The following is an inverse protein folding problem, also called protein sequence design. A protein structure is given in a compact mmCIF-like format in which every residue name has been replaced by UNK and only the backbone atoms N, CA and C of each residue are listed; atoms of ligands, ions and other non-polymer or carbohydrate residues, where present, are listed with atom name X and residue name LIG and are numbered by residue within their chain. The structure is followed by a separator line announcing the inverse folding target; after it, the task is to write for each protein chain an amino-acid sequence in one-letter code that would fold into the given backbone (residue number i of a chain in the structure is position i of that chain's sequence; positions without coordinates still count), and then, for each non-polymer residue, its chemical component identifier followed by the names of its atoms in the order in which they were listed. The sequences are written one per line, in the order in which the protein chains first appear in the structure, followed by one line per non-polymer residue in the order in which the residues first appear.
data_IF_097167092107
#
_entry.id   IF_097167092107
#
_cell.length_a   1.000
_cell.length_b   1.000
_cell.length_c   1.000
_cell.angle_alpha   90.00
_cell.angle_beta   90.00
_cell.angle_gamma   90.00
#
_symmetry.space_group_name_H-M   'P 1'
#
loop_
_entity.id
_entity.type
_entity.pdbx_description
1 polymer ?
#
# COMPACT_ATOMS: atom_id res chain seq x y z
N UNK A 1 13.77 -22.76 -25.56
CA UNK A 1 12.87 -21.19 -26.09
C UNK A 1 13.75 -20.04 -24.70
N UNK A 2 13.93 -19.01 -25.75
CA UNK A 2 14.73 -17.87 -25.05
C UNK A 2 13.45 -16.64 -24.66
N UNK A 3 13.85 -16.41 -23.53
CA UNK A 3 12.89 -14.67 -23.67
C UNK A 3 13.87 -13.26 -23.44
N UNK A 4 13.38 -12.36 -23.50
CA UNK A 4 14.25 -11.30 -23.29
C UNK A 4 13.09 -10.63 -22.06
N UNK A 5 14.10 -10.07 -21.50
CA UNK A 5 13.06 -9.83 -19.85
C UNK A 5 13.69 -8.51 -19.72
N UNK A 6 12.54 -7.45 -19.18
CA UNK A 6 13.42 -5.86 -18.76
C UNK A 6 13.68 -6.07 -17.46
N UNK A 7 14.48 -5.69 -17.29
CA UNK A 7 15.03 -5.92 -15.59
C UNK A 7 15.02 -4.49 -14.75
N UNK A 8 14.01 -4.82 -13.66
CA UNK A 8 13.88 -3.70 -12.59
C UNK A 8 15.56 -2.86 -12.14
N UNK A 9 16.57 -3.98 -12.02
CA UNK A 9 18.28 -3.54 -11.90
C UNK A 9 18.90 -3.16 -12.74
N UNK A 10 18.50 -3.24 -13.58
CA UNK A 10 19.26 -2.37 -14.64
C UNK A 10 19.25 -0.88 -14.56
N UNK A 11 20.69 -0.36 -13.96
CA UNK A 11 21.34 0.74 -13.41
C UNK A 11 21.54 1.62 -15.08
N UNK A 12 21.55 0.84 -16.29
CA UNK A 12 22.45 1.04 -17.21
C UNK A 12 21.15 1.65 -18.28
N UNK A 13 21.55 2.88 -18.44
CA UNK A 13 20.63 4.04 -19.66
C UNK A 13 21.40 3.52 -20.36
N UNK A 14 21.64 2.68 -20.86
CA UNK A 14 22.20 1.85 -22.55
C UNK A 14 21.19 1.14 -23.21
N UNK A 15 21.48 1.66 -24.51
CA UNK A 15 21.14 1.23 -25.92
C UNK A 15 20.04 -0.42 -25.97
N UNK A 16 21.05 -0.88 -25.28
CA UNK A 16 19.92 -2.20 -24.91
C UNK A 16 19.58 -2.76 -23.38
N UNK A 17 18.46 -2.25 -23.25
CA UNK A 17 17.25 -2.40 -22.19
C UNK A 17 17.21 -3.38 -21.45
N UNK A 18 17.21 -4.90 -22.62
CA UNK A 18 16.75 -5.89 -22.62
C UNK A 18 17.78 -7.26 -22.28
N UNK A 19 17.38 -8.19 -21.34
CA UNK A 19 18.39 -9.46 -21.14
C UNK A 19 17.94 -10.79 -21.11
N UNK A 20 18.59 -11.34 -22.19
CA UNK A 20 18.09 -12.56 -22.55
C UNK A 20 18.62 -13.57 -21.12
N UNK A 21 17.27 -14.22 -21.58
CA UNK A 21 17.40 -15.63 -20.04
C UNK A 21 17.05 -16.82 -21.10
N UNK A 22 17.17 -17.87 -20.75
CA UNK A 22 16.81 -18.98 -20.93
C UNK A 22 15.27 -19.71 -20.30
N UNK A 23 14.66 -20.24 -20.93
CA UNK A 23 13.07 -20.66 -20.61
C UNK A 23 12.75 -22.28 -19.90
N UNK A 24 13.21 -22.16 -19.02
CA UNK A 24 12.68 -23.81 -18.39
C UNK A 24 11.62 -24.45 -18.90
N UNK A 25 11.77 -25.80 -19.44
CA UNK A 25 10.52 -26.46 -19.88
C UNK A 25 9.35 -26.35 -19.37
N UNK A 26 9.29 -26.66 -18.35
CA UNK A 26 8.37 -26.38 -17.26
C UNK A 26 7.56 -24.72 -17.10
N UNK A 27 8.11 -24.12 -17.92
CA UNK A 27 7.35 -22.60 -17.79
C UNK A 27 7.36 -22.04 -19.08
N UNK A 28 7.89 -22.35 -20.45
CA UNK A 28 7.77 -22.60 -21.87
C UNK A 28 5.93 -22.06 -22.10
N UNK A 29 5.10 -23.12 -21.72
CA UNK A 29 3.42 -23.07 -22.34
C UNK A 29 3.13 -22.08 -21.00
N UNK A 30 3.75 -21.45 -20.50
CA UNK A 30 2.71 -20.43 -19.44
C UNK A 30 3.59 -19.05 -19.43
N UNK A 31 4.92 -18.86 -20.04
CA UNK A 31 5.15 -17.41 -19.94
C UNK A 31 4.70 -16.62 -21.36
N UNK A 32 4.25 -15.72 -20.97
CA UNK A 32 4.00 -14.84 -22.13
C UNK A 32 4.66 -13.33 -22.20
N UNK A 33 4.30 -12.74 -23.26
CA UNK A 33 4.72 -11.00 -23.08
C UNK A 33 3.92 -10.01 -21.98
N UNK A 34 4.75 -9.51 -21.59
CA UNK A 34 4.21 -8.51 -20.42
C UNK A 34 3.87 -9.08 -19.04
N UNK A 35 3.98 -10.52 -18.75
CA UNK A 35 4.59 -11.10 -17.59
C UNK A 35 5.37 -10.77 -16.48
N UNK A 36 5.08 -10.87 -15.32
CA UNK A 36 6.22 -10.34 -14.38
C UNK A 36 7.03 -11.81 -13.91
N UNK A 37 8.35 -11.49 -14.22
CA UNK A 37 9.26 -12.65 -14.07
C UNK A 37 10.07 -12.34 -12.86
N UNK A 38 10.79 -13.33 -12.20
CA UNK A 38 11.99 -13.48 -10.93
C UNK A 38 13.24 -13.77 -12.18
N UNK A 39 14.43 -12.96 -12.09
CA UNK A 39 15.49 -13.50 -12.88
C UNK A 39 16.37 -13.20 -12.26
N UNK A 40 17.93 -13.86 -12.08
CA UNK A 40 18.94 -13.72 -11.82
C UNK A 40 19.83 -12.75 -12.24
N UNK A 41 20.24 -11.62 -11.53
CA UNK A 41 21.15 -10.37 -12.12
C UNK A 41 22.17 -10.31 -11.20
N UNK A 42 23.37 -10.96 -11.72
CA UNK A 42 24.34 -11.07 -10.86
C UNK A 42 24.24 -11.97 -9.65
N UNK A 43 24.51 -11.90 -8.13
CA UNK A 43 24.40 -12.71 -7.33
C UNK A 43 22.83 -12.70 -6.74
N UNK A 44 22.15 -11.56 -6.96
CA UNK A 44 20.81 -11.06 -6.73
C UNK A 44 19.38 -11.64 -7.05
N UNK A 45 18.49 -12.01 -7.39
CA UNK A 45 17.34 -12.29 -7.82
C UNK A 45 16.74 -11.20 -8.12
N UNK A 46 16.20 -10.64 -9.27
CA UNK A 46 15.21 -9.60 -9.18
C UNK A 46 14.36 -9.90 -10.20
N UNK A 47 13.22 -8.71 -10.11
CA UNK A 47 12.25 -8.82 -10.97
C UNK A 47 12.15 -8.31 -12.21
N UNK A 48 11.77 -8.63 -13.09
CA UNK A 48 11.55 -8.30 -14.73
C UNK A 48 10.33 -8.65 -15.35
N UNK A 49 10.25 -8.07 -16.36
CA UNK A 49 8.88 -8.21 -17.20
C UNK A 49 9.55 -9.17 -18.44
N UNK A 50 8.57 -10.15 -18.61
CA UNK A 50 9.00 -10.48 -20.09
C UNK A 50 8.70 -9.71 -21.27
N UNK A 51 9.14 -9.44 -22.30
CA UNK A 51 9.22 -7.99 -23.20
C UNK A 51 8.87 -9.23 -24.66
N UNK A 52 9.38 -10.04 -25.09
CA UNK A 52 9.42 -10.93 -26.32
C UNK A 52 9.90 -12.33 -26.11
N UNK A 53 9.65 -13.16 -26.44
CA UNK A 53 9.72 -14.23 -26.27
C UNK A 53 10.21 -15.28 -27.57
N UNK A 54 11.47 -15.86 -27.67
CA UNK A 54 12.10 -16.44 -29.46
C UNK A 54 11.97 -17.73 -29.11
N UNK A 55 11.63 -18.55 -30.32
CA UNK A 55 11.55 -19.93 -30.70
C UNK A 55 13.29 -20.12 -30.84
N UNK A 56 14.35 -19.22 -30.78
CA UNK A 56 15.79 -19.55 -31.73
C UNK A 56 16.48 -20.21 -30.70
N UNK A 57 17.23 -21.26 -31.02
CA UNK A 57 17.96 -22.38 -30.36
C UNK A 57 19.55 -20.94 -30.36
N UNK A 58 20.15 -21.49 -29.21
CA UNK A 58 21.17 -20.73 -29.26
C UNK A 58 22.14 -20.61 -29.69
N UNK A 59 22.18 -20.25 -31.45
CA UNK A 59 23.84 -20.16 -32.33
C UNK A 59 25.01 -20.14 -31.69
N UNK A 60 24.63 -19.15 -30.75
CA UNK A 60 26.08 -18.64 -29.79
C UNK A 60 26.97 -19.13 -28.98
N UNK A 61 26.30 -20.20 -28.35
CA UNK A 61 27.23 -20.97 -27.65
C UNK A 61 27.21 -20.33 -26.25
N UNK A 62 26.64 -19.16 -25.96
CA UNK A 62 26.74 -18.30 -24.52
C UNK A 62 25.63 -19.16 -23.84
N UNK A 63 26.82 -19.43 -22.29
CA UNK A 63 25.66 -20.06 -20.75
C UNK A 63 24.53 -18.96 -21.01
N UNK A 64 23.64 -18.95 -21.00
CA UNK A 64 22.61 -18.09 -20.66
C UNK A 64 21.94 -18.42 -19.42
N UNK A 65 21.61 -17.66 -18.46
CA UNK A 65 20.79 -18.59 -17.24
C UNK A 65 19.38 -18.05 -17.33
N UNK A 66 18.62 -18.91 -16.88
CA UNK A 66 17.23 -19.70 -16.88
C UNK A 66 16.39 -18.44 -15.99
N UNK A 67 15.44 -18.45 -16.35
CA UNK A 67 14.06 -17.91 -15.54
C UNK A 67 13.83 -18.45 -14.31
N UNK A 68 14.21 -18.01 -13.24
CA UNK A 68 13.93 -18.74 -12.30
C UNK A 68 12.79 -18.85 -11.66
N UNK A 69 11.61 -17.87 -11.75
CA UNK A 69 9.96 -18.06 -11.63
C UNK A 69 8.81 -17.28 -12.73
N UNK A 70 7.58 -17.40 -12.65
CA UNK A 70 6.83 -16.89 -12.95
C UNK A 70 6.14 -15.95 -11.68
N UNK A 71 6.23 -14.78 -11.42
CA UNK A 71 5.53 -14.39 -10.58
C UNK A 71 3.88 -14.11 -10.48
N UNK A 72 3.79 -13.61 -11.57
CA UNK A 72 1.93 -13.54 -11.73
C UNK A 72 1.86 -14.31 -13.02
N UNK A 73 0.70 -14.54 -13.00
CA UNK A 73 0.26 -15.44 -14.12
C UNK A 73 -0.29 -14.80 -15.46
N UNK A 74 -1.17 -13.63 -14.55
CA UNK A 74 -1.95 -12.46 -15.58
C UNK A 74 -0.45 -11.36 -15.92
N UNK A 75 -1.22 -10.73 -16.99
CA UNK A 75 0.55 -10.30 -18.10
C UNK A 75 0.29 -9.03 -17.14
N UNK A 76 1.49 -8.23 -16.73
CA UNK A 76 1.44 -7.03 -16.09
C UNK A 76 1.12 -6.12 -16.54
N UNK A 77 1.39 -6.39 -17.92
CA UNK A 77 1.65 -5.17 -18.93
C UNK A 77 0.92 -5.97 -20.43
N UNK A 78 -0.40 -5.07 -20.73
CA UNK A 78 -0.74 -5.56 -21.70
C UNK A 78 -0.06 -4.79 -23.27
N UNK A 79 -0.40 -6.14 -24.57
CA UNK A 79 0.03 -5.77 -26.07
C UNK A 79 0.27 -4.13 -25.98
N UNK A 80 -0.62 -3.30 -25.77
CA UNK A 80 -1.01 -1.99 -26.18
C UNK A 80 -0.27 -1.24 -25.30
N UNK A 81 0.26 -1.34 -24.28
CA UNK A 81 0.99 -1.21 -23.18
C UNK A 81 2.03 -1.23 -23.27
N UNK A 82 3.25 -1.84 -23.71
CA UNK A 82 4.40 -2.47 -24.27
C UNK A 82 4.53 -1.65 -25.63
N UNK A 83 3.68 -1.49 -26.12
CA UNK A 83 3.92 -0.90 -27.58
C UNK A 83 3.68 0.66 -27.24
N UNK A 84 2.61 0.89 -26.27
CA UNK A 84 2.72 2.74 -25.84
C UNK A 84 3.80 3.04 -24.94
N UNK A 85 4.54 2.13 -23.68
CA UNK A 85 6.07 2.20 -23.47
C UNK A 85 7.30 1.89 -25.09
N UNK A 86 7.37 1.74 -25.61
CA UNK A 86 8.32 1.69 -26.80
C UNK A 86 7.99 2.33 -27.38
N UNK A 87 6.99 3.17 -27.98
CA UNK A 87 6.96 4.50 -28.59
C UNK A 87 7.28 5.63 -27.34
N UNK A 88 7.13 5.74 -26.04
CA UNK A 88 7.44 6.50 -25.45
C UNK A 88 8.95 6.82 -25.00
N UNK A 89 9.27 5.67 -24.97
CA UNK A 89 10.91 5.60 -24.71
C UNK A 89 11.37 5.72 -26.07
N UNK A 90 11.05 5.53 -27.57
CA UNK A 90 11.08 6.45 -28.60
C UNK A 90 11.26 7.71 -28.44
N UNK A 91 10.37 8.19 -28.16
CA UNK A 91 9.65 9.67 -28.57
C UNK A 91 10.42 10.06 -27.53
N UNK A 92 10.21 10.29 -26.13
CA UNK A 92 10.89 10.96 -25.20
C UNK A 92 12.53 10.64 -24.73
N UNK A 93 13.24 9.77 -25.65
CA UNK A 93 14.18 9.72 -25.41
C UNK A 93 14.05 8.81 -23.93
N UNK A 94 13.72 8.30 -22.95
CA UNK A 94 13.48 8.30 -22.06
C UNK A 94 13.89 6.27 -21.66
N UNK A 95 14.25 5.77 -20.67
CA UNK A 95 14.74 4.20 -20.48
C UNK A 95 13.57 3.61 -20.71
N UNK A 96 13.29 2.20 -21.48
CA UNK A 96 12.03 1.82 -21.24
C UNK A 96 11.56 1.17 -20.24
N UNK A 97 12.79 0.58 -19.19
CA UNK A 97 12.55 0.20 -17.77
C UNK A 97 11.89 0.73 -17.27
N UNK A 98 12.25 2.14 -17.01
CA UNK A 98 11.82 3.33 -16.16
C UNK A 98 10.08 3.64 -16.29
N UNK A 99 9.83 3.67 -18.12
CA UNK A 99 8.37 3.33 -18.40
C UNK A 99 7.81 2.33 -17.83
N UNK A 100 7.86 1.46 -18.65
CA UNK A 100 7.37 0.21 -18.07
C UNK A 100 6.93 -0.07 -16.30
N UNK A 101 7.95 -0.05 -16.10
CA UNK A 101 7.86 0.36 -14.46
C UNK A 101 6.94 1.71 -13.55
N UNK A 102 6.62 2.12 -14.06
CA UNK A 102 6.12 3.33 -13.94
C UNK A 102 4.63 2.84 -14.09
N UNK A 103 4.08 2.18 -15.29
CA UNK A 103 3.18 1.89 -15.91
C UNK A 103 2.63 0.40 -14.83
N UNK A 104 2.92 -0.04 -14.14
CA UNK A 104 2.87 -1.02 -13.09
C UNK A 104 2.42 0.13 -11.52
N UNK A 105 1.61 -1.13 -11.09
CA UNK A 105 0.87 -0.49 -9.65
C UNK A 105 1.23 -0.74 -8.62
N UNK A 106 1.51 0.09 -7.90
CA UNK A 106 2.09 0.18 -6.70
C UNK A 106 2.27 -0.95 -5.16
N UNK A 107 3.54 -1.98 -5.82
CA UNK A 107 3.28 -3.03 -4.72
C UNK A 107 2.98 -4.26 -5.72
N UNK A 108 2.89 -4.35 -6.70
CA UNK A 108 3.44 -5.64 -7.86
C UNK A 108 4.38 -5.77 -7.29
N UNK A 109 5.74 -4.79 -7.58
CA UNK A 109 6.79 -5.06 -7.04
C UNK A 109 7.38 -5.33 -5.76
N UNK A 110 7.92 -6.57 -6.21
CA UNK A 110 8.69 -7.32 -4.78
C UNK A 110 10.39 -6.48 -4.93
N UNK A 111 10.64 -6.56 -3.71
CA UNK A 111 11.90 -6.51 -3.48
C UNK A 111 13.22 -7.32 -3.02
N UNK A 112 13.99 -7.51 -4.35
CA UNK A 112 15.49 -8.59 -3.50
C UNK A 112 15.74 -8.08 -2.57
N UNK A 113 15.50 -9.49 -1.55
CA UNK A 113 16.15 -9.96 -0.50
C UNK A 113 17.18 -11.12 -0.25
N UNK A 114 18.18 -10.83 0.23
CA UNK A 114 18.90 -11.89 0.86
C UNK A 114 18.13 -12.45 1.92
N UNK A 115 18.10 -13.81 1.83
CA UNK A 115 17.57 -14.60 3.49
C UNK A 115 18.86 -15.35 3.27
N UNK A 116 19.18 -15.93 4.38
CA UNK A 116 19.84 -16.63 5.05
C UNK A 116 19.31 -18.47 5.63
N UNK A 117 19.88 -19.30 5.00
CA UNK A 117 19.04 -20.72 5.69
C UNK A 117 19.97 -21.56 6.04
N UNK A 118 20.02 -22.17 6.43
CA UNK A 118 21.03 -23.35 6.66
C UNK A 118 21.22 -24.17 6.00
N UNK A 119 22.72 -24.47 5.23
CA UNK A 119 22.94 -25.37 3.89
C UNK A 119 22.29 -26.66 4.38
N UNK A 120 22.21 -27.16 3.26
CA UNK A 120 20.94 -28.70 3.20
C UNK A 120 22.21 -29.68 3.88
N UNK A 121 23.18 -29.83 4.29
CA UNK A 121 24.08 -30.59 4.56
C UNK A 121 23.97 -30.94 6.29
N UNK A 122 23.74 -29.35 6.75
CA UNK A 122 23.49 -29.67 8.07
C UNK A 122 22.27 -29.77 8.84
N UNK A 123 21.12 -29.75 7.50
CA UNK A 123 19.57 -29.59 8.41
C UNK A 123 19.37 -31.22 8.84
N UNK A 124 20.22 -32.28 7.93
CA UNK A 124 19.58 -33.49 8.74
C UNK A 124 20.79 -33.83 9.63
N UNK A 125 22.01 -33.38 9.51
CA UNK A 125 23.10 -33.61 11.10
C UNK A 125 22.76 -32.82 12.20
N UNK A 126 21.90 -31.55 12.17
CA UNK A 126 21.44 -30.81 13.55
C UNK A 126 20.68 -31.18 14.47
N UNK A 127 20.58 -32.87 14.06
CA UNK A 127 19.63 -33.32 15.44
C UNK A 127 20.23 -32.75 16.72
N UNK A 128 21.87 -33.02 16.79
CA UNK A 128 22.65 -32.50 18.29
C UNK A 128 24.00 -31.84 17.80
N UNK A 129 24.74 -32.22 16.91
CA UNK A 129 26.24 -31.68 16.62
C UNK A 129 26.46 -30.03 15.78
N UNK A 130 25.35 -29.27 15.10
CA UNK A 130 25.46 -28.12 14.50
C UNK A 130 26.23 -26.61 15.65
N UNK A 131 25.44 -27.60 17.15
CA UNK A 131 25.89 -26.08 17.94
C UNK A 131 27.16 -26.24 18.44
N UNK A 132 28.11 -27.40 17.82
CA UNK A 132 29.25 -27.60 18.53
C UNK A 132 30.36 -26.92 17.51
N UNK A 133 29.87 -26.98 15.75
CA UNK A 133 31.18 -26.38 15.59
C UNK A 133 30.69 -24.48 15.33
N UNK A 134 30.13 -24.53 15.89
CA UNK A 134 29.48 -22.31 15.74
C UNK A 134 30.72 -22.26 17.54
N UNK A 135 31.68 -21.40 16.78
CA UNK A 135 32.65 -21.42 17.65
C UNK A 135 32.33 -19.93 18.79
N UNK A 136 31.52 -19.19 17.96
CA UNK A 136 30.57 -17.50 18.82
C UNK A 136 29.49 -17.90 19.09
N UNK A 137 29.26 -17.47 20.54
CA UNK A 137 28.00 -17.47 21.20
C UNK A 137 26.81 -16.55 20.50
N UNK A 138 27.24 -15.92 19.31
CA UNK A 138 26.69 -14.96 18.56
C UNK A 138 26.41 -15.94 17.33
N UNK A 139 27.13 -16.80 17.01
CA UNK A 139 26.58 -17.77 15.75
C UNK A 139 25.57 -18.69 16.06
N UNK A 140 26.05 -19.05 17.17
CA UNK A 140 24.95 -20.34 18.01
C UNK A 140 23.78 -19.39 18.17
N UNK A 141 23.22 -17.98 18.85
CA UNK A 141 22.42 -17.66 18.43
C UNK A 141 21.35 -17.03 16.90
N UNK A 142 22.47 -16.84 16.19
CA UNK A 142 22.36 -16.88 14.89
C UNK A 142 21.40 -18.36 14.25
N UNK A 143 22.25 -19.86 13.94
CA UNK A 143 21.82 -20.76 14.64
C UNK A 143 20.55 -21.17 14.87
N UNK A 144 20.65 -21.14 16.17
CA UNK A 144 19.46 -21.07 16.99
C UNK A 144 17.94 -20.68 16.75
N UNK A 145 17.97 -19.43 15.94
CA UNK A 145 17.17 -18.52 14.90
C UNK A 145 16.42 -18.83 13.95
N UNK A 146 18.02 -19.71 13.29
CA UNK A 146 17.22 -20.42 11.72
C UNK A 146 16.78 -21.98 12.16
N UNK A 147 17.46 -22.21 13.30
CA UNK A 147 16.94 -23.74 13.51
C UNK A 147 14.95 -23.08 14.00
N UNK A 148 14.83 -22.38 14.47
CA UNK A 148 13.29 -22.33 15.03
C UNK A 148 12.86 -21.18 13.78
N UNK A 149 12.71 -20.41 12.99
CA UNK A 149 12.18 -19.77 11.79
C UNK A 149 12.24 -20.18 10.41
N UNK A 150 13.27 -21.13 10.51
CA UNK A 150 13.73 -21.69 9.13
C UNK A 150 14.88 -20.86 8.07
N UNK A 151 13.98 -19.25 7.88
CA UNK A 151 14.77 -18.25 7.49
C UNK A 151 15.02 -17.23 7.94
N UNK A 152 15.73 -16.56 7.62
CA UNK A 152 16.05 -15.19 7.79
C UNK A 152 16.35 -14.15 6.89
N UNK A 153 16.10 -12.76 7.25
CA UNK A 153 16.77 -11.46 5.76
C UNK A 153 17.78 -11.28 6.78
N UNK A 154 18.65 -10.90 5.75
CA UNK A 154 19.70 -10.21 6.23
C UNK A 154 19.49 -8.35 6.89
N UNK A 155 18.61 -8.09 6.32
CA UNK A 155 17.95 -6.73 7.10
C UNK A 155 17.05 -6.89 8.12
N UNK A 156 16.00 -7.76 8.53
CA UNK A 156 16.26 -7.74 10.15
C UNK A 156 17.55 -8.52 11.20
N UNK A 157 18.36 -8.79 10.35
CA UNK A 157 18.75 -9.57 11.39
C UNK A 157 20.26 -8.39 11.46
N UNK A 158 20.49 -7.04 9.99
CA UNK A 158 21.47 -5.81 10.73
C UNK A 158 20.32 -4.82 11.75
N UNK A 159 18.88 -4.90 11.92
CA UNK A 159 18.31 -3.98 12.60
C UNK A 159 18.46 -4.74 14.18
N UNK A 160 18.26 -6.14 14.16
CA UNK A 160 18.75 -6.68 15.22
C UNK A 160 20.03 -6.70 16.63
N UNK A 161 21.01 -7.00 15.48
CA UNK A 161 22.75 -6.84 16.08
C UNK A 161 22.94 -5.48 15.75
N UNK A 162 22.72 -4.62 14.69
CA UNK A 162 23.24 -3.18 14.23
C UNK A 162 24.40 -3.56 13.28
N UNK A 163 24.66 -2.58 12.26
CA UNK A 163 25.34 -2.95 10.88
C UNK A 163 26.85 -3.52 11.13
N UNK A 164 27.52 -3.17 12.31
CA UNK A 164 29.01 -3.67 12.66
C UNK A 164 29.09 -5.45 12.79
N UNK A 165 28.11 -5.25 13.68
CA UNK A 165 28.26 -6.93 14.62
C UNK A 165 27.37 -7.92 13.36
N UNK A 166 26.33 -7.40 13.22
CA UNK A 166 25.65 -8.59 11.97
C UNK A 166 26.45 -8.92 10.53
N UNK A 167 27.85 -7.80 10.05
CA UNK A 167 28.26 -8.20 9.07
C UNK A 167 29.76 -9.13 9.35
N UNK A 168 29.79 -8.58 10.69
CA UNK A 168 30.90 -9.71 11.16
C UNK A 168 30.76 -11.38 11.46
N UNK A 169 29.40 -11.17 12.54
CA UNK A 169 28.47 -12.49 12.42
C UNK A 169 28.70 -13.10 11.01
N UNK A 170 27.66 -12.36 10.11
CA UNK A 170 27.65 -13.22 8.53
C UNK A 170 28.86 -13.55 7.60
N UNK A 171 30.21 -12.64 8.08
CA UNK A 171 31.35 -13.58 7.30
C UNK A 171 31.56 -14.73 8.10
N UNK A 172 31.32 -14.77 9.23
CA UNK A 172 31.64 -16.11 10.03
C UNK A 172 30.62 -17.13 9.93
N UNK A 173 29.43 -16.92 9.61
CA UNK A 173 28.79 -17.76 9.26
C UNK A 173 28.48 -18.37 7.25
N UNK A 174 29.48 -17.72 7.11
CA UNK A 174 29.74 -17.89 5.15
C UNK A 174 31.14 -18.48 4.97
N UNK A 175 32.18 -18.17 6.39
CA UNK A 175 33.02 -18.71 6.52
C UNK A 175 32.90 -20.71 6.68
N UNK A 176 32.24 -20.06 7.87
CA UNK A 176 31.86 -21.70 8.25
C UNK A 176 31.15 -22.80 7.61
N UNK A 177 30.70 -22.30 6.69
CA UNK A 177 29.83 -22.96 5.79
C UNK A 177 28.16 -23.92 6.17
N UNK A 178 28.01 -23.16 7.68
CA UNK A 178 26.83 -23.56 8.51
C UNK A 178 25.56 -22.82 7.37
N UNK A 179 25.70 -21.83 7.13
CA UNK A 179 25.09 -20.66 6.44
C UNK A 179 25.27 -20.53 5.08
N UNK A 180 24.05 -20.51 3.89
CA UNK A 180 23.83 -20.02 2.47
C UNK A 180 23.31 -19.14 2.45
N UNK A 181 23.81 -18.07 1.59
CA UNK A 181 22.77 -16.81 1.12
C UNK A 181 22.06 -17.13 -0.35
N UNK A 182 20.99 -16.88 0.09
CA UNK A 182 19.71 -17.68 -0.96
C UNK A 182 19.30 -16.16 -1.61
N UNK A 183 19.50 -15.30 -2.36
CA UNK A 183 18.77 -14.04 -3.27
C UNK A 183 17.07 -14.86 -3.38
N UNK A 184 16.03 -13.93 -2.62
CA UNK A 184 15.03 -14.26 -2.40
C UNK A 184 13.96 -12.86 -3.22
N UNK A 185 12.98 -12.98 -3.53
CA UNK A 185 11.90 -11.91 -3.85
C UNK A 185 11.18 -12.04 -2.69
N UNK A 186 10.95 -10.75 -1.98
CA UNK A 186 10.21 -10.81 -1.14
C UNK A 186 8.50 -10.83 -1.43
N UNK A 187 7.55 -11.16 -0.41
CA UNK A 187 6.16 -11.17 -0.55
C UNK A 187 5.50 -10.04 -1.10
N UNK A 188 4.70 -9.20 -2.13
CA UNK A 188 4.52 -8.38 -2.38
C UNK A 188 3.58 -8.05 -1.35
N UNK A 189 3.92 -6.81 -1.14
CA UNK A 189 3.38 -5.56 -0.08
C UNK A 189 2.24 -4.95 -0.15
N UNK A 190 1.54 -5.30 -1.11
CA UNK A 190 -0.13 -4.58 -1.83
C UNK A 190 -0.94 -4.87 -0.10
N UNK A 191 -0.54 -4.01 0.79
CA UNK A 191 -1.97 -4.12 1.82
C UNK A 191 -3.21 -3.15 1.32
N UNK A 192 -4.23 -3.95 1.60
CA UNK A 192 -5.78 -3.58 1.14
C UNK A 192 -5.51 -2.28 2.21
N UNK A 193 -6.10 -1.08 1.81
CA UNK A 193 -6.59 -0.09 2.54
C UNK A 193 -7.25 0.17 3.75
N UNK A 194 -7.83 -0.59 4.59
CA UNK A 194 -8.67 -0.91 5.51
C UNK A 194 -9.01 0.49 6.23
N UNK A 195 -10.49 1.23 6.59
CA UNK A 195 -10.34 1.90 7.14
C UNK A 195 -11.99 1.89 8.25
N UNK A 196 -11.73 1.97 9.19
CA UNK A 196 -12.78 1.90 9.99
C UNK A 196 -14.26 2.95 9.94
N UNK A 197 -14.81 2.81 9.57
CA UNK A 197 -16.16 3.44 9.57
C UNK A 197 -17.33 3.22 9.93
N UNK A 198 -18.33 4.20 10.41
CA UNK A 198 -19.32 4.58 11.69
C UNK A 198 -20.34 4.34 10.23
N UNK A 199 -21.14 3.15 10.64
CA UNK A 199 -22.51 3.41 10.31
C UNK A 199 -23.49 3.24 10.90
N UNK A 200 -24.68 3.90 10.47
CA UNK A 200 -25.86 3.96 11.77
C UNK A 200 -26.70 2.44 11.31
N UNK A 201 -27.01 1.72 12.24
CA UNK A 201 -27.20 0.88 12.98
C UNK A 201 -28.52 0.65 12.82
N UNK A 202 -29.13 1.73 13.93
CA UNK A 202 -30.66 1.50 14.07
C UNK A 202 -31.51 2.36 13.37
N UNK A 203 -32.48 1.21 12.79
CA UNK A 203 -33.43 2.19 11.75
C UNK A 203 -34.89 1.57 12.30
N UNK A 204 -36.00 2.64 12.11
CA UNK A 204 -37.05 2.67 11.95
C UNK A 204 -37.47 2.99 13.71
N UNK A 205 -38.20 2.14 14.27
CA UNK A 205 -39.26 2.58 15.91
C UNK A 205 -37.92 2.80 17.00
N UNK A 206 -36.80 1.87 16.85
CA UNK A 206 -35.45 2.03 17.56
C UNK A 206 -34.76 3.64 17.51
N UNK A 207 -34.71 3.72 16.39
CA UNK A 207 -34.13 5.52 15.82
C UNK A 207 -34.80 6.53 16.83
N UNK A 208 -36.28 6.51 15.91
CA UNK A 208 -37.34 7.12 17.15
C UNK A 208 -37.72 7.04 18.29
N UNK A 209 -37.77 6.12 19.00
CA UNK A 209 -37.68 5.89 20.67
C UNK A 209 -36.04 6.37 21.06
N UNK A 210 -35.21 6.12 20.34
CA UNK A 210 -33.99 6.63 21.23
C UNK A 210 -33.84 8.17 21.34
N UNK A 211 -33.85 8.60 20.09
CA UNK A 211 -34.33 10.35 19.51
C UNK A 211 -35.35 10.60 20.42
N UNK A 212 -36.62 10.22 20.95
CA UNK A 212 -37.52 11.17 21.74
C UNK A 212 -36.92 10.76 23.05
N UNK A 213 -36.47 9.98 23.54
CA UNK A 213 -35.75 10.14 25.01
C UNK A 213 -34.40 10.89 24.68
N UNK A 214 -33.53 11.06 23.82
CA UNK A 214 -32.65 12.11 23.68
C UNK A 214 -33.41 13.57 23.85
N UNK A 215 -34.14 13.87 23.20
CA UNK A 215 -34.76 15.23 22.82
C UNK A 215 -35.58 15.15 24.58
N UNK A 216 -36.53 14.59 24.75
CA UNK A 216 -37.08 14.65 26.41
C UNK A 216 -35.77 14.80 27.38
N UNK A 217 -34.58 14.15 27.31
CA UNK A 217 -32.98 14.74 28.46
C UNK A 217 -33.01 16.43 28.11
N UNK A 218 -32.76 16.52 26.86
CA UNK A 218 -32.60 18.01 26.00
C UNK A 218 -34.17 19.04 26.87
N UNK A 219 -35.07 18.89 27.12
CA UNK A 219 -35.70 19.42 27.40
C UNK A 219 -36.10 19.36 28.86
N UNK A 220 -35.64 18.40 29.76
CA UNK A 220 -35.59 18.19 31.06
C UNK A 220 -34.73 19.11 31.49
N UNK A 221 -33.83 19.16 30.59
CA UNK A 221 -32.21 20.26 31.28
C UNK A 221 -32.17 21.50 30.57
N UNK A 222 -32.98 22.03 29.99
CA UNK A 222 -33.24 23.31 29.17
C UNK A 222 -33.59 24.30 30.18
N UNK A 223 -32.88 25.33 30.62
CA UNK A 223 -32.80 26.20 31.66
C UNK A 223 -33.68 26.75 30.92
N UNK A 224 -34.99 26.88 32.37
CA UNK A 224 -36.22 28.17 32.27
C UNK A 224 -35.48 29.25 31.99
N UNK A 225 -35.69 30.05 31.60
CA UNK A 225 -35.45 31.84 30.82
C UNK A 225 -34.66 32.18 31.99
N UNK A 226 -34.92 31.73 33.40
CA UNK A 226 -34.19 31.87 34.38
C UNK A 226 -32.19 31.77 34.14
N UNK A 227 -31.57 32.59 34.45
CA UNK A 227 -30.14 32.97 34.35
C UNK A 227 -29.67 31.74 34.81
N UNK A 228 -28.39 31.77 33.97
CA UNK A 228 -27.07 30.28 34.37
C UNK A 228 -27.18 30.37 35.41
N UNK A 229 -27.40 29.64 36.73
CA UNK A 229 -27.07 29.72 37.80
C UNK A 229 -25.78 29.49 38.21
N UNK A 230 -24.78 30.37 37.98
CA UNK A 230 -23.00 30.24 38.17
C UNK A 230 -22.45 29.28 39.43
N UNK A 231 -22.29 28.14 39.45
CA UNK A 231 -21.80 27.75 40.93
C UNK A 231 -20.21 28.22 40.71
N UNK A 232 -19.40 28.49 41.92
CA UNK A 232 -18.04 28.76 42.05
C UNK A 232 -17.51 27.47 41.95
N UNK A 233 -16.76 27.05 41.26
CA UNK A 233 -15.82 25.62 41.35
C UNK A 233 -14.95 25.29 42.45
N UNK A 234 -15.58 24.21 43.28
CA UNK A 234 -14.54 23.35 44.68
C UNK A 234 -14.09 23.02 43.76
N UNK A 235 -12.99 22.72 42.52
CA UNK A 235 -11.65 21.84 42.08
C UNK A 235 -10.82 22.24 43.00
N UNK A 236 -10.42 21.68 44.23
CA UNK A 236 -9.40 21.32 44.86
C UNK A 236 -8.40 21.16 43.97
N UNK A 237 -7.67 22.45 42.70
CA UNK A 237 -6.14 21.84 42.33
C UNK A 237 -5.57 22.30 43.36
N UNK A 238 -4.80 21.26 44.21
CA UNK A 238 -3.22 21.27 44.59
C UNK A 238 -2.40 21.84 43.81
N UNK A 239 -2.06 23.23 43.85
CA UNK A 239 -1.24 23.90 43.27
C UNK A 239 -0.13 23.26 43.08
N UNK A 240 0.72 23.03 42.33
CA UNK A 240 2.11 22.53 41.97
C UNK A 240 2.82 23.89 42.08
N UNK A 241 3.95 23.20 42.73
CA UNK A 241 5.27 24.19 43.60
C UNK A 241 5.04 25.13 42.79
N UNK A 242 4.88 26.23 43.94
CA UNK A 242 4.77 27.46 43.66
C UNK A 242 6.42 28.66 43.27
N UNK A 243 5.40 29.07 42.11
CA UNK A 243 6.03 30.23 41.18
C UNK A 243 5.42 31.34 41.43
N UNK A 244 5.04 32.52 42.13
CA UNK A 244 4.25 33.45 41.71
C UNK A 244 4.31 34.27 39.91
N UNK A 245 2.98 33.98 39.56
CA UNK A 245 2.83 34.54 38.17
C UNK A 245 2.58 36.16 38.56
N UNK A 246 3.16 36.71 38.16
CA UNK A 246 3.10 38.67 38.13
C UNK A 246 2.19 39.13 37.56
N UNK A 247 1.89 38.14 36.67
CA UNK A 247 0.97 38.88 36.00
C UNK A 247 -0.50 38.46 35.82
N UNK A 248 -0.64 37.16 36.92
CA UNK A 248 -1.57 36.42 37.76
C UNK A 248 -2.88 37.79 37.99
N UNK A 249 -3.95 38.12 37.25
CA UNK A 249 -5.26 38.67 37.87
C UNK A 249 -5.48 38.38 39.37
N UNK A 250 -5.66 39.21 40.39
CA UNK A 250 -5.74 38.65 41.31
C UNK A 250 -7.56 38.78 41.68
N UNK A 251 -8.34 38.22 41.29
CA UNK A 251 -9.86 38.43 41.00
C UNK A 251 -9.80 37.17 40.55
N UNK A 252 -10.84 35.88 41.01
CA UNK A 252 -11.02 35.08 40.32
C UNK A 252 -11.51 34.63 39.14
N UNK A 253 -10.61 34.42 37.83
CA UNK A 253 -10.78 33.56 37.07
C UNK A 253 -12.04 32.67 37.01
N UNK A 254 -13.23 33.28 36.70
CA UNK A 254 -14.46 32.25 37.16
C UNK A 254 -14.13 31.50 35.71
N UNK A 255 -13.46 30.60 35.97
CA UNK A 255 -13.38 29.52 34.58
C UNK A 255 -14.66 29.09 34.51
N UNK A 256 -15.51 29.17 33.38
CA UNK A 256 -16.81 29.42 33.02
C UNK A 256 -16.86 27.63 32.61
N UNK A 257 -17.39 27.07 33.87
CA UNK A 257 -17.58 25.62 34.16
C UNK A 257 -19.20 25.25 33.99
N UNK A 258 -19.48 24.40 32.92
CA UNK A 258 -20.93 24.17 32.86
C UNK A 258 -21.55 23.35 34.08
N UNK A 259 -22.70 23.92 34.57
CA UNK A 259 -23.35 22.65 35.38
C UNK A 259 -23.38 20.92 35.02
N UNK A 260 -23.66 20.26 35.92
CA UNK A 260 -23.59 19.11 35.54
C UNK A 260 -25.09 18.05 34.65
N UNK A 261 -25.94 19.49 34.99
CA UNK A 261 -27.18 19.41 33.99
C UNK A 261 -26.74 20.01 33.01
N UNK A 262 -26.16 20.80 32.38
CA UNK A 262 -26.13 21.22 30.84
C UNK A 262 -24.74 20.49 30.28
N UNK A 263 -23.84 19.95 31.39
CA UNK A 263 -22.92 19.06 30.49
C UNK A 263 -23.78 17.95 29.75
N UNK A 264 -24.87 17.36 30.49
CA UNK A 264 -25.75 16.02 30.03
C UNK A 264 -26.87 16.62 28.79
N UNK A 265 -26.54 17.89 28.91
CA UNK A 265 -27.75 18.35 27.91
C UNK A 265 -26.50 18.94 26.55
N UNK A 266 -25.34 19.34 26.90
CA UNK A 266 -24.85 19.14 25.44
C UNK A 266 -24.30 18.34 24.86
N UNK A 267 -24.15 16.80 26.08
CA UNK A 267 -24.26 15.39 25.38
C UNK A 267 -24.78 15.34 24.34
N UNK A 268 -26.39 15.29 25.00
CA UNK A 268 -27.62 14.35 24.23
C UNK A 268 -27.49 15.62 22.79
N UNK A 269 -27.04 16.67 22.62
CA UNK A 269 -27.37 17.93 21.10
C UNK A 269 -26.15 16.96 20.54
N UNK A 270 -24.89 16.53 20.81
CA UNK A 270 -24.03 16.38 19.93
C UNK A 270 -24.11 14.74 19.88
N UNK A 271 -24.66 13.86 20.37
CA UNK A 271 -24.95 12.86 20.20
C UNK A 271 -26.32 12.75 18.83
N UNK A 272 -27.17 13.45 19.20
CA UNK A 272 -28.67 13.65 18.61
C UNK A 272 -27.84 14.38 16.83
N UNK A 273 -26.99 15.48 16.73
CA UNK A 273 -26.33 16.04 15.77
C UNK A 273 -25.52 15.08 15.14
N UNK A 274 -25.02 13.93 15.59
CA UNK A 274 -23.97 13.24 14.98
C UNK A 274 -25.07 11.92 14.56
N UNK A 275 -26.40 11.45 14.73
CA UNK A 275 -27.17 10.96 14.18
C UNK A 275 -27.92 11.37 13.18
N UNK A 276 -28.34 12.64 12.60
CA UNK A 276 -28.64 13.48 11.65
C UNK A 276 -27.77 13.70 10.85
N UNK A 277 -26.46 13.78 11.19
CA UNK A 277 -24.65 13.80 9.86
C UNK A 277 -25.57 12.41 9.44
N UNK A 278 -25.22 11.33 10.47
CA UNK A 278 -25.33 9.95 9.68
C UNK A 278 -26.44 9.97 8.56
N UNK A 279 -27.43 10.26 9.39
CA UNK A 279 -29.02 10.03 8.34
C UNK A 279 -28.68 10.82 7.05
N UNK A 280 -28.47 11.60 7.07
CA UNK A 280 -28.55 13.48 6.05
C UNK A 280 -27.61 12.54 4.98
N UNK A 281 -26.45 11.68 5.40
CA UNK A 281 -25.69 11.59 4.11
C UNK A 281 -26.39 9.82 3.60
N UNK A 282 -26.64 8.98 4.35
CA UNK A 282 -27.39 7.73 3.85
C UNK A 282 -28.61 8.18 2.41
N UNK A 283 -29.05 9.26 3.05
CA UNK A 283 -30.59 10.02 2.01
C UNK A 283 -29.45 10.58 0.76
N UNK A 284 -28.89 11.13 1.02
CA UNK A 284 -28.11 12.04 -0.33
C UNK A 284 -26.92 11.12 -1.12
N UNK A 285 -26.48 10.22 -0.54
CA UNK A 285 -25.52 9.36 -1.77
C UNK A 285 -25.66 7.95 -1.92
N UNK A 286 -27.12 7.43 -2.23
CA UNK A 286 -26.88 5.90 -2.21
C UNK A 286 -25.95 5.10 -1.99
N UNK A 287 -25.59 4.25 -2.19
CA UNK A 287 -24.14 2.87 -1.91
C UNK A 287 -22.88 3.99 -2.81
N UNK A 288 -22.88 5.08 -2.72
CA UNK A 288 -21.55 6.23 -3.11
C UNK A 288 -21.65 6.96 -1.43
N UNK A 289 -21.39 6.20 -0.32
CA UNK A 289 -21.53 6.96 0.93
C UNK A 289 -20.15 7.18 1.49
N UNK A 290 -19.72 8.36 1.62
CA UNK A 290 -18.67 8.88 1.83
C UNK A 290 -18.27 8.69 3.16
N UNK A 291 -17.72 7.62 3.43
CA UNK A 291 -16.70 6.72 4.72
C UNK A 291 -16.73 8.03 5.80
N UNK A 292 -17.46 7.92 6.84
CA UNK A 292 -16.82 8.83 7.96
C UNK A 292 -16.32 7.80 9.00
N UNK A 293 -15.30 8.39 9.27
CA UNK A 293 -14.43 8.25 10.42
C UNK A 293 -14.61 8.41 11.40
N UNK A 294 -14.06 7.33 12.59
CA UNK A 294 -14.58 7.92 14.43
C UNK A 294 -13.88 9.30 14.23
N UNK A 295 -12.85 9.69 14.08
CA UNK A 295 -12.57 10.78 14.62
C UNK A 295 -12.89 12.22 13.59
N UNK A 296 -13.25 11.67 12.30
CA UNK A 296 -13.60 12.98 11.61
C UNK A 296 -15.19 13.12 12.08
N UNK A 297 -15.97 11.83 12.26
CA UNK A 297 -17.18 12.51 12.99
C UNK A 297 -17.29 13.13 14.35
N UNK A 298 -16.15 13.04 15.09
CA UNK A 298 -15.75 13.25 16.63
C UNK A 298 -15.92 15.00 15.97
N UNK A 299 -14.66 15.04 15.15
CA UNK A 299 -14.56 16.61 15.20
C UNK A 299 -16.06 17.63 14.41
N UNK A 300 -16.59 16.73 13.45
CA UNK A 300 -17.77 17.16 12.33
C UNK A 300 -18.75 18.23 13.93
N UNK A 301 -18.92 16.91 14.94
CA UNK A 301 -20.15 16.97 15.64
C UNK A 301 -19.54 17.09 16.94
N UNK A 302 -18.67 17.48 17.49
CA UNK A 302 -17.64 18.05 18.54
C UNK A 302 -18.04 16.65 19.52
N UNK A 303 -18.20 15.39 19.47
CA UNK A 303 -18.38 14.29 19.92
C UNK A 303 -16.87 13.87 20.53
N UNK A 304 -17.55 13.45 21.72
CA UNK A 304 -15.80 12.79 22.17
C UNK A 304 -15.95 11.16 22.17
N UNK A 305 -14.24 10.96 22.10
CA UNK A 305 -14.82 9.30 21.89
C UNK A 305 -15.23 8.76 22.44
N UNK A 306 -15.16 8.63 23.89
CA UNK A 306 -16.41 8.31 25.13
C UNK A 306 -17.93 8.13 24.92
N UNK A 307 -18.18 9.50 24.31
CA UNK A 307 -19.54 9.25 24.05
C UNK A 307 -19.73 9.00 22.71
N UNK A 308 -19.30 8.91 21.59
CA UNK A 308 -19.20 7.81 20.55
C UNK A 308 -19.18 6.48 20.48
N UNK A 309 -18.21 5.99 21.72
CA UNK A 309 -18.59 4.85 21.90
C UNK A 309 -19.44 4.17 22.84
N UNK A 310 -20.06 5.04 23.48
CA UNK A 310 -21.41 5.14 23.91
C UNK A 310 -22.90 4.89 23.22
N UNK A 311 -22.66 5.67 22.15
CA UNK A 311 -23.59 5.06 21.37
C UNK A 311 -23.31 3.76 20.57
N UNK A 312 -22.26 3.14 20.30
CA UNK A 312 -22.19 1.61 20.01
C UNK A 312 -22.71 0.80 21.16
N UNK A 313 -22.48 1.19 22.41
CA UNK A 313 -22.66 0.53 23.47
C UNK A 313 -24.08 0.34 23.02
N UNK A 314 -25.58 1.26 23.10
CA UNK A 314 -26.70 1.85 22.91
C UNK A 314 -27.17 0.99 21.62
N UNK A 315 -26.02 0.55 20.65
CA UNK A 315 -26.46 -0.42 19.42
C UNK A 315 -26.69 0.49 18.34
N UNK A 316 -26.98 2.01 18.83
CA UNK A 316 -27.33 2.92 17.80
C UNK A 316 -26.22 2.89 16.16
N UNK A 317 -25.39 3.25 16.64
CA UNK A 317 -23.97 2.96 15.88
C UNK A 317 -23.50 1.78 15.88
N UNK A 318 -22.67 1.15 14.41
CA UNK A 318 -21.38 0.76 14.64
C UNK A 318 -19.56 1.50 13.66
N UNK A 319 -18.89 0.36 14.20
CA UNK A 319 -17.85 1.15 13.86
C UNK A 319 -17.21 -0.10 13.41
N UNK A 320 -17.43 -0.95 12.11
CA UNK A 320 -16.92 -1.74 11.25
C UNK A 320 -15.59 -1.13 10.36
N UNK A 321 -15.00 -2.44 9.56
CA UNK A 321 -13.66 -2.36 9.27
C UNK A 321 -14.35 -2.24 7.87
N UNK A 322 -14.06 -1.32 6.87
CA UNK A 322 -14.50 -1.56 5.56
C UNK A 322 -13.15 -1.39 4.61
N UNK A 323 -13.06 -2.23 3.69
CA UNK A 323 -11.67 -1.77 2.89
C UNK A 323 -12.11 -0.99 1.83
N UNK A 324 -11.58 0.24 1.79
CA UNK A 324 -11.96 0.99 0.46
C UNK A 324 -10.94 1.55 -0.15
N UNK A 325 -12.01 0.94 -1.39
CA UNK A 325 -11.12 1.24 -2.47
C UNK A 325 -11.48 2.49 -3.06
N UNK A 326 -10.31 2.92 -3.50
CA UNK A 326 -10.74 4.51 -4.49
C UNK A 326 -10.64 4.44 -5.79
N UNK A 327 -11.72 4.38 -6.01
CA UNK A 327 -11.72 3.95 -7.92
C UNK A 327 -12.23 5.97 -7.83
N UNK A 328 -11.53 6.36 -8.76
CA UNK A 328 -11.66 7.72 -9.15
C UNK A 328 -12.10 8.00 -10.22
N UNK A 329 -12.64 7.12 -11.27
CA UNK A 329 -13.97 6.74 -12.31
C UNK A 329 -15.24 6.41 -11.54
N UNK A 330 -15.25 5.67 -10.42
CA UNK A 330 -16.34 5.30 -9.49
C UNK A 330 -18.09 6.63 -10.20
N UNK A 331 -18.36 5.83 -10.79
CA UNK A 331 -19.36 7.04 -11.09
C UNK A 331 -19.40 7.77 -12.21
N UNK A 332 -18.36 8.00 -13.01
CA UNK A 332 -18.05 8.20 -14.25
C UNK A 332 -18.13 7.32 -15.36
N UNK A 333 -19.82 7.70 -16.19
CA UNK A 333 -19.71 7.11 -17.16
C UNK A 333 -18.78 7.57 -18.28
N UNK A 334 -17.62 6.43 -18.61
CA UNK A 334 -16.68 7.46 -19.89
C UNK A 334 -17.55 6.70 -20.90
N UNK A 335 -18.11 7.56 -22.00
CA UNK A 335 -18.15 6.96 -23.28
C UNK A 335 -17.36 6.92 -23.91
N UNK A 336 -17.59 5.39 -24.36
CA UNK A 336 -16.51 4.73 -25.42
C UNK A 336 -16.09 5.79 -26.31
N UNK A 337 -15.15 6.44 -26.74
CA UNK A 337 -15.02 7.54 -27.83
C UNK A 337 -15.14 6.83 -28.90
N UNK A 338 -16.50 7.41 -29.91
CA UNK A 338 -16.20 6.82 -31.36
C UNK A 338 -15.28 7.50 -31.89
N UNK A 339 -14.76 6.79 -32.78
CA UNK A 339 -13.29 7.27 -33.51
C UNK A 339 -13.35 8.85 -33.83
N UNK A 340 -12.50 9.73 -32.74
CA UNK A 340 -12.70 11.02 -32.85
C UNK A 340 -12.37 11.46 -34.53
N UNK A 341 -13.66 12.18 -35.06
CA UNK A 341 -13.56 13.25 -36.17
C UNK A 341 -12.18 13.65 -36.55
N UNK A 342 -11.70 13.35 -36.95
CA UNK A 342 -10.04 14.02 -37.87
C UNK A 342 -10.37 15.63 -37.87
N UNK A 343 -9.88 16.11 -37.25
CA UNK A 343 -10.05 17.87 -37.53
C UNK A 343 -9.58 18.13 -39.29
N UNK A 344 -9.95 19.35 -40.10
CA UNK A 344 -9.42 19.53 -41.12
C UNK A 344 -7.77 19.85 -41.49
N UNK A 345 -7.89 20.20 -40.83
CA UNK A 345 -6.06 19.90 -40.65
C UNK A 345 -5.29 18.66 -40.14
N UNK A 346 -5.84 17.86 -39.31
CA UNK A 346 -5.47 16.47 -39.08
C UNK A 346 -5.79 15.66 -40.69
N UNK A 347 -6.91 15.68 -41.17
CA UNK A 347 -7.19 15.44 -42.72
C UNK A 347 -6.06 15.66 -43.41
N UNK A 348 -5.72 16.98 -43.63
CA UNK A 348 -5.29 17.44 -44.70
C UNK A 348 -3.76 17.00 -44.18
N UNK A 349 -2.94 16.73 -43.04
CA UNK A 349 -1.80 16.39 -42.59
C UNK A 349 -1.74 14.95 -42.91
N UNK A 350 -2.98 13.74 -42.40
CA UNK A 350 -3.11 12.65 -42.56
C UNK A 350 -2.68 12.00 -44.31
N UNK A 351 -3.49 13.43 -45.46
CA UNK A 351 -3.47 13.01 -46.60
C UNK A 351 -2.29 13.13 -47.20
N UNK A 352 -1.07 14.04 -46.66
CA UNK A 352 -0.22 14.48 -46.77
C UNK A 352 1.04 13.34 -46.45
N UNK A 353 1.21 12.51 -45.98
CA UNK A 353 1.34 11.24 -45.36
C UNK A 353 0.97 10.41 -45.66
N UNK A 354 -0.01 9.83 -46.38
CA UNK A 354 -0.71 8.73 -46.92
C UNK A 354 0.38 9.27 -48.38
N UNK A 355 -0.09 10.22 -48.56
CA UNK A 355 0.22 10.42 -50.28
C UNK A 355 1.94 10.18 -50.40
N UNK A 356 2.59 10.64 -49.60
CA UNK A 356 4.30 10.39 -49.13
C UNK A 356 4.58 8.76 -49.26
N UNK A 357 4.03 8.57 -48.25
CA UNK A 357 4.05 6.97 -48.21
C UNK A 357 3.38 6.21 -49.69
N UNK A 358 2.55 6.14 -49.90
CA UNK A 358 2.10 6.26 -51.51
C UNK A 358 3.61 5.97 -52.64
N UNK A 359 3.99 7.38 -52.52
CA UNK A 359 5.42 8.05 -53.25
C UNK A 359 6.38 6.84 -53.14
N UNK A 360 6.44 6.17 -51.82
CA UNK A 360 7.68 5.66 -51.42
C UNK A 360 7.60 4.15 -51.68
N UNK A 361 6.01 3.79 -51.73
CA UNK A 361 5.58 2.05 -52.15
C UNK A 361 5.88 1.90 -53.85
N UNK A 362 5.76 3.03 -54.24
CA UNK A 362 5.22 3.13 -56.06
C UNK A 362 6.84 3.85 -56.21
N UNK A 363 7.44 4.10 -56.09
CA UNK A 363 9.04 4.39 -56.45
C UNK A 363 10.00 3.06 -55.38
N UNK A 364 10.19 1.95 -56.08
CA UNK A 364 10.65 0.66 -56.18
C UNK A 364 11.55 1.26 -56.01
N UNK A 365 12.43 0.25 -54.66
CA UNK A 365 13.76 0.44 -54.13
C UNK A 365 14.46 -0.24 -55.00
N UNK A 366 14.85 0.31 -55.90
CA UNK A 366 16.40 0.27 -57.19
C UNK A 366 17.53 0.12 -55.88
N UNK A 367 17.42 -0.64 -55.69
CA UNK A 367 18.98 -1.64 -54.85
C UNK A 367 19.72 -2.52 -54.97
#
# INVERSE_FOLDING_TARGET
MLAHVLTSAASWNSEQPLLTYSVPIELEDRLGPGQLVAVPYGERLVEGIAWSTDTANDEDGLELRPISAILDVEPALLAHQITLAEWVSAYYVTPLSRIAFNMLPPGLLQRSQVVLHMAKTEREEAGEGGLEKATSLRLQALVGLLLADGELDVEKLKKMLGLKRAKEVLKEALTSGIVEREAQLSSPFAKKRLKRVVRLVAQGEELAAWRQRTEARIGQYLPSTNAINMAPDNVRRRPKKSTPDPWAMTGTADVLTLTPQDRVSLQAQRQLAAVDLLQNEMATNGNNAHYWAPSKLCKATSLTPAQLQALVRENIVAIEVVEVRRDPLQGHTIPASMPLTLTPAQERALEHILDFLALEEGSGREY
#
